data_IF_519293350102
#
_entry.id   IF_519293350102
#
_cell.length_a   1.000
_cell.length_b   1.000
_cell.length_c   1.000
_cell.angle_alpha   90.00
_cell.angle_beta   90.00
_cell.angle_gamma   90.00
#
_symmetry.space_group_name_H-M   'P 1'
#
loop_
_entity.id
_entity.type
_entity.pdbx_description
1 polymer ?
#
# COMPACT_ATOMS: atom_id res chain seq x y z
N UNK A 1 -8.04 -37.19 12.14
CA UNK A 1 -8.69 -36.15 11.54
C UNK A 1 -7.18 -35.25 11.26
N UNK A 2 -6.62 -34.90 11.85
CA UNK A 2 -5.11 -34.23 11.51
C UNK A 2 -4.18 -35.10 10.18
N UNK A 3 -4.18 -36.38 10.22
CA UNK A 3 -3.39 -37.10 9.63
C UNK A 3 -3.74 -36.93 7.81
N UNK A 4 -5.25 -37.20 7.58
CA UNK A 4 -5.66 -37.28 6.12
C UNK A 4 -5.89 -35.78 5.42
N UNK A 5 -6.13 -34.89 6.75
CA UNK A 5 -5.76 -32.82 6.13
C UNK A 5 -4.36 -33.03 5.72
N UNK A 6 -3.19 -33.81 6.79
CA UNK A 6 -2.15 -33.55 6.40
C UNK A 6 -1.63 -33.96 4.80
N UNK A 7 -2.06 -35.44 4.65
CA UNK A 7 -2.14 -35.74 3.42
C UNK A 7 -2.63 -35.14 1.88
N UNK A 8 -3.42 -34.36 2.26
CA UNK A 8 -4.75 -33.65 0.90
C UNK A 8 -3.65 -32.10 1.25
N UNK A 9 -2.88 -31.74 2.36
CA UNK A 9 -2.03 -30.58 2.16
C UNK A 9 -0.82 -30.77 1.25
N UNK A 10 -0.39 -31.80 1.28
CA UNK A 10 1.28 -32.62 0.91
C UNK A 10 0.75 -32.67 -0.62
N UNK A 11 -0.29 -33.11 -0.79
CA UNK A 11 -0.88 -33.85 -2.57
C UNK A 11 -0.49 -32.79 -3.23
N UNK A 12 0.05 -33.57 -4.76
CA UNK A 12 0.29 -32.74 -6.03
C UNK A 12 -1.06 -32.25 -6.58
N UNK A 13 -2.37 -32.75 -6.13
CA UNK A 13 -3.15 -32.42 -6.19
C UNK A 13 -4.09 -31.45 -6.60
N UNK A 14 -4.11 -29.70 -7.04
CA UNK A 14 -4.35 -28.95 -6.35
C UNK A 14 -5.70 -28.55 -5.93
N UNK A 15 -6.52 -29.44 -6.71
CA UNK A 15 -8.05 -29.67 -5.90
C UNK A 15 -8.18 -29.93 -4.14
N UNK A 16 -6.92 -31.16 -3.76
CA UNK A 16 -7.36 -31.38 -2.64
C UNK A 16 -6.50 -30.81 -1.73
N UNK A 17 -5.15 -29.77 -2.15
CA UNK A 17 -4.50 -28.69 -1.18
C UNK A 17 -5.34 -28.10 -0.97
N UNK A 18 -5.90 -27.29 -2.10
CA UNK A 18 -6.99 -26.14 -1.93
C UNK A 18 -8.03 -25.84 -1.16
N UNK A 19 -8.64 -27.30 -0.94
CA UNK A 19 -9.79 -27.22 -0.22
C UNK A 19 -9.22 -27.79 1.44
N UNK A 20 -8.26 -28.61 1.18
CA UNK A 20 -7.72 -28.38 3.34
C UNK A 20 -7.51 -27.19 3.15
N UNK A 21 -6.53 -26.04 2.39
CA UNK A 21 -6.64 -25.20 3.18
C UNK A 21 -8.27 -24.18 3.13
N UNK A 22 -8.73 -24.09 2.61
CA UNK A 22 -10.25 -23.36 2.87
C UNK A 22 -10.63 -24.23 4.05
N UNK A 23 -10.74 -25.52 4.43
CA UNK A 23 -10.92 -26.02 5.70
C UNK A 23 -10.03 -25.67 6.64
N UNK A 24 -8.98 -25.85 6.76
CA UNK A 24 -7.68 -24.83 7.80
C UNK A 24 -8.65 -23.46 7.85
N UNK A 25 -8.43 -22.87 6.90
CA UNK A 25 -8.97 -21.36 7.16
C UNK A 25 -10.03 -21.34 7.63
N UNK A 26 -11.32 -22.01 7.52
CA UNK A 26 -12.60 -22.06 8.04
C UNK A 26 -12.52 -22.57 9.35
N UNK A 27 -12.05 -23.27 9.35
CA UNK A 27 -11.85 -23.77 11.09
C UNK A 27 -11.21 -22.84 12.28
N UNK A 28 -10.18 -22.78 11.54
CA UNK A 28 -9.29 -21.17 12.59
C UNK A 28 -8.98 -21.58 13.90
N UNK A 29 -9.04 -23.02 14.58
CA UNK A 29 -9.02 -22.68 15.82
C UNK A 29 -7.59 -23.25 15.98
N UNK A 30 -7.07 -22.63 17.51
CA UNK A 30 -6.13 -22.59 18.24
C UNK A 30 -4.60 -24.39 17.64
N UNK A 31 -5.57 -25.07 18.11
CA UNK A 31 -5.18 -26.40 17.82
C UNK A 31 -4.57 -27.22 16.06
N UNK A 32 -5.58 -26.35 15.18
CA UNK A 32 -4.67 -26.60 13.98
C UNK A 32 -3.82 -25.39 12.98
N UNK A 33 -3.71 -24.04 13.74
CA UNK A 33 -2.46 -23.15 14.14
C UNK A 33 -1.57 -23.73 14.05
N UNK A 34 -1.17 -24.63 15.53
CA UNK A 34 -0.23 -25.40 16.14
C UNK A 34 -0.28 -26.24 14.94
N UNK A 35 -0.29 -27.46 14.63
CA UNK A 35 -0.53 -28.61 14.14
C UNK A 35 0.21 -28.50 12.92
N UNK A 36 -0.42 -26.81 11.72
CA UNK A 36 -0.61 -26.96 10.35
C UNK A 36 0.42 -25.96 9.95
N UNK A 37 -0.24 -24.94 10.62
CA UNK A 37 0.31 -23.17 10.52
C UNK A 37 1.58 -23.33 9.88
N UNK A 38 2.76 -24.46 9.90
CA UNK A 38 4.28 -24.81 9.86
C UNK A 38 4.16 -25.27 7.96
N UNK A 39 2.94 -26.46 7.88
CA UNK A 39 2.81 -26.78 6.73
C UNK A 39 2.39 -25.95 5.78
N UNK A 40 1.36 -24.98 6.04
CA UNK A 40 0.78 -24.33 5.14
C UNK A 40 1.91 -22.74 5.29
N UNK A 41 2.68 -22.76 5.90
CA UNK A 41 3.72 -21.15 5.87
C UNK A 41 4.87 -22.21 4.24
N UNK A 42 5.28 -23.48 4.88
CA UNK A 42 6.18 -24.45 3.87
C UNK A 42 5.06 -24.12 2.38
N UNK A 43 3.85 -24.64 2.25
CA UNK A 43 3.35 -24.53 1.13
C UNK A 43 3.35 -23.12 0.14
N UNK A 44 2.86 -22.21 1.11
CA UNK A 44 3.78 -20.80 0.26
C UNK A 44 4.96 -20.55 0.00
N UNK A 45 5.92 -21.05 0.78
CA UNK A 45 7.31 -20.58 0.53
C UNK A 45 8.02 -21.65 -1.27
N UNK A 46 6.79 -22.69 -1.30
CA UNK A 46 7.73 -23.20 -2.25
C UNK A 46 7.76 -22.44 -3.63
N UNK A 47 8.90 -23.04 -4.60
CA UNK A 47 9.24 -21.91 -5.66
C UNK A 47 8.04 -22.29 -6.80
N UNK A 48 7.60 -23.19 -7.22
CA UNK A 48 7.01 -23.73 -8.36
C UNK A 48 5.11 -24.09 -7.65
N UNK A 49 4.91 -23.32 -6.69
CA UNK A 49 3.27 -23.47 -6.57
C UNK A 49 2.06 -22.77 -7.44
N UNK A 50 1.43 -23.63 -7.92
CA UNK A 50 0.73 -23.05 -8.70
C UNK A 50 0.25 -21.59 -7.93
N UNK A 51 -0.93 -20.66 -8.83
CA UNK A 51 -1.32 -19.21 -8.95
C UNK A 51 -2.71 -19.32 -7.79
N UNK A 52 -3.21 -20.92 -8.04
CA UNK A 52 -4.56 -20.87 -7.05
C UNK A 52 -4.34 -21.87 -5.93
N UNK A 53 -3.33 -22.23 -5.86
CA UNK A 53 -3.09 -22.67 -4.35
C UNK A 53 -2.00 -21.74 -3.46
N UNK A 54 -1.21 -20.57 -4.14
CA UNK A 54 -0.55 -19.81 -3.73
C UNK A 54 -2.02 -18.74 -3.02
N UNK A 55 -2.47 -18.30 -3.73
CA UNK A 55 -3.73 -17.31 -2.97
C UNK A 55 -4.25 -17.66 -1.91
N UNK A 56 -4.70 -19.78 -1.94
CA UNK A 56 -5.28 -20.26 -0.73
C UNK A 56 -4.52 -20.32 0.39
N UNK A 57 -3.12 -20.49 0.24
CA UNK A 57 -2.09 -20.82 1.07
C UNK A 57 -1.99 -18.81 1.86
N UNK A 58 -1.24 -18.26 1.09
CA UNK A 58 -1.54 -16.78 1.49
C UNK A 58 -2.48 -16.32 1.90
N UNK A 59 -3.97 -16.76 2.07
CA UNK A 59 -5.38 -16.17 2.74
C UNK A 59 -5.26 -16.79 3.82
N UNK A 60 -5.05 -18.43 3.72
CA UNK A 60 -5.41 -19.32 4.89
C UNK A 60 -4.13 -19.04 5.95
N UNK A 61 -3.15 -18.49 5.85
CA UNK A 61 -1.86 -18.37 6.41
C UNK A 61 -2.06 -16.82 7.31
N UNK A 62 -2.90 -16.04 6.71
CA UNK A 62 -3.62 -14.46 7.15
C UNK A 62 -4.83 -15.00 7.65
N UNK A 63 -5.65 -15.75 7.71
CA UNK A 63 -6.45 -16.20 8.92
C UNK A 63 -6.19 -16.92 9.95
N UNK A 64 -5.36 -17.74 9.89
CA UNK A 64 -4.23 -18.10 11.09
C UNK A 64 -3.42 -16.97 12.07
N UNK A 65 -2.53 -16.47 11.21
CA UNK A 65 -2.04 -15.21 11.97
C UNK A 65 -3.16 -14.21 12.81
N UNK A 66 -4.12 -13.69 11.78
CA UNK A 66 -4.98 -12.92 12.87
C UNK A 66 -5.79 -14.14 13.73
N UNK A 67 -5.62 -15.08 13.58
CA UNK A 67 -6.28 -16.01 14.97
C UNK A 67 -5.73 -16.06 15.95
N UNK A 68 -4.65 -16.44 15.66
CA UNK A 68 -3.83 -17.17 16.84
C UNK A 68 -1.97 -16.51 16.33
N UNK A 69 -1.83 -15.25 16.89
CA UNK A 69 -0.82 -14.86 16.29
C UNK A 69 0.24 -14.99 17.27
N UNK A 70 0.18 -15.83 18.43
CA UNK A 70 0.58 -16.27 19.31
C UNK A 70 1.39 -17.66 19.20
N UNK A 71 0.68 -18.25 18.00
CA UNK A 71 0.91 -19.75 17.71
C UNK A 71 1.54 -19.85 16.40
N UNK A 72 0.89 -19.11 15.42
CA UNK A 72 1.58 -18.71 14.08
C UNK A 72 1.76 -17.40 14.04
N UNK A 73 3.45 -17.29 13.71
CA UNK A 73 4.49 -16.58 13.01
C UNK A 73 4.45 -16.80 11.69
N UNK A 74 5.49 -15.48 11.41
CA UNK A 74 5.23 -15.25 9.84
C UNK A 74 6.38 -16.30 9.66
N UNK A 75 5.96 -16.78 8.09
CA UNK A 75 7.02 -17.62 7.96
C UNK A 75 8.73 -16.54 7.52
N UNK A 76 9.31 -17.74 8.10
CA UNK A 76 11.13 -17.88 7.97
C UNK A 76 11.17 -17.35 6.59
N UNK A 77 12.07 -16.32 6.51
CA UNK A 77 12.49 -15.67 5.62
C UNK A 77 11.57 -15.27 4.13
N UNK A 78 10.06 -14.94 5.10
CA UNK A 78 8.88 -14.36 4.29
C UNK A 78 8.92 -13.01 3.30
N UNK A 79 9.94 -12.40 3.76
CA UNK A 79 10.50 -11.11 3.08
C UNK A 79 10.87 -11.61 1.73
N UNK A 80 11.95 -11.90 1.42
CA UNK A 80 12.96 -12.56 0.03
C UNK A 80 11.60 -13.12 -0.68
N UNK A 81 10.50 -14.17 0.15
CA UNK A 81 9.84 -15.00 -0.50
C UNK A 81 8.37 -13.62 -1.49
N UNK A 82 8.25 -13.03 -0.68
CA UNK A 82 7.34 -11.89 -0.88
C UNK A 82 8.34 -11.06 -2.57
N UNK A 83 9.25 -10.33 -2.37
CA UNK A 83 9.59 -10.03 -3.45
C UNK A 83 9.90 -10.49 -4.49
N UNK A 84 9.71 -12.39 -4.54
CA UNK A 84 9.40 -12.82 -5.63
C UNK A 84 7.94 -13.02 -6.10
N UNK A 85 7.15 -12.89 -5.16
CA UNK A 85 5.59 -13.11 -5.62
C UNK A 85 5.13 -11.56 -5.53
N UNK A 86 5.20 -10.76 -5.02
CA UNK A 86 5.23 -9.16 -5.78
C UNK A 86 5.44 -9.28 -7.29
N UNK A 87 6.09 -9.68 -7.80
CA UNK A 87 6.64 -9.91 -9.43
C UNK A 87 5.62 -10.40 -10.02
N UNK A 88 4.98 -11.35 -9.84
CA UNK A 88 3.81 -12.49 -9.92
C UNK A 88 2.78 -11.92 -11.00
N UNK A 89 2.40 -12.25 -12.10
CA UNK A 89 1.62 -11.46 -13.30
C UNK A 89 -0.03 -11.71 -12.85
N UNK A 90 -0.25 -13.16 -12.25
CA UNK A 90 -1.29 -12.95 -11.92
C UNK A 90 -2.10 -11.74 -10.79
N UNK A 91 -3.11 -10.85 -11.19
CA UNK A 91 -3.35 -9.49 -10.17
C UNK A 91 -4.33 -10.55 -8.96
N UNK A 92 -4.59 -11.60 -9.03
CA UNK A 92 -5.83 -12.37 -7.65
C UNK A 92 -4.23 -13.23 -6.55
N UNK A 93 -2.82 -13.68 -7.11
CA UNK A 93 -1.88 -13.39 -6.37
C UNK A 93 -1.44 -12.36 -6.12
N UNK A 94 -1.01 -11.59 -6.60
CA UNK A 94 -0.99 -10.11 -5.77
C UNK A 94 -1.78 -9.32 -4.58
N UNK A 95 -2.91 -9.68 -5.28
CA UNK A 95 -4.14 -9.55 -4.06
C UNK A 95 -3.89 -9.87 -2.62
N UNK A 96 -3.93 -11.56 -3.13
CA UNK A 96 -3.42 -12.23 -1.89
C UNK A 96 -2.05 -11.90 -0.85
N UNK A 97 -1.22 -12.20 -1.91
CA UNK A 97 0.38 -11.53 -0.96
C UNK A 97 0.63 -10.05 -0.66
N UNK A 98 -0.70 -8.89 -0.89
CA UNK A 98 -0.76 -7.80 -0.31
C UNK A 98 -1.30 -8.31 0.98
N UNK A 99 -2.28 -8.70 0.91
CA UNK A 99 -3.37 -9.38 2.36
C UNK A 99 -2.47 -9.80 3.06
N UNK A 100 -1.89 -10.53 2.80
CA UNK A 100 -0.95 -11.23 3.91
C UNK A 100 -0.38 -10.52 4.38
N UNK A 101 0.72 -9.86 3.27
CA UNK A 101 1.78 -8.77 3.78
C UNK A 101 0.92 -7.38 4.66
N UNK A 102 -0.06 -7.52 4.44
CA UNK A 102 -0.41 -6.18 4.86
C UNK A 102 -0.82 -6.72 6.75
N UNK A 103 -1.22 -7.74 6.49
CA UNK A 103 -1.74 -8.42 8.38
C UNK A 103 -0.31 -8.99 9.19
N UNK A 104 0.90 -8.67 8.52
CA UNK A 104 1.86 -9.16 8.86
C UNK A 104 2.44 -7.53 9.45
N UNK A 105 2.69 -6.74 8.10
CA UNK A 105 3.13 -5.48 8.68
C UNK A 105 2.17 -4.68 9.64
N UNK A 106 1.20 -4.92 9.99
CA UNK A 106 0.38 -4.34 11.12
C UNK A 106 0.76 -4.51 12.09
N UNK A 107 1.43 -5.66 12.61
CA UNK A 107 2.26 -5.99 13.80
C UNK A 107 3.82 -5.65 14.02
N UNK A 108 4.21 -5.74 12.46
CA UNK A 108 5.48 -5.22 12.72
C UNK A 108 5.89 -4.71 11.00
N UNK A 109 5.82 -3.44 11.29
CA UNK A 109 5.74 -2.50 9.78
C UNK A 109 7.01 -2.26 9.58
N UNK A 110 8.01 -2.31 10.22
CA UNK A 110 9.80 -2.32 10.12
C UNK A 110 10.24 -3.09 9.14
N UNK A 111 9.64 -4.47 9.41
CA UNK A 111 10.63 -5.58 8.91
C UNK A 111 10.49 -5.47 7.05
N UNK A 112 8.74 -5.05 6.91
CA UNK A 112 8.39 -4.77 5.50
C UNK A 112 8.72 -3.66 4.88
N UNK A 113 9.19 -3.01 5.43
CA UNK A 113 9.61 -1.70 4.41
C UNK A 113 9.88 -2.00 3.47
N UNK A 114 11.51 -2.73 3.14
CA UNK A 114 12.11 -2.98 1.90
C UNK A 114 11.35 -3.23 0.70
N UNK A 115 9.96 -3.73 0.81
CA UNK A 115 8.79 -4.22 -0.42
C UNK A 115 8.23 -2.75 -1.13
N UNK A 116 8.37 -1.74 -0.26
CA UNK A 116 7.59 0.18 -0.49
C UNK A 116 8.06 -0.34 -2.00
N UNK A 117 9.29 -0.49 -2.42
CA UNK A 117 9.68 0.08 -3.75
C UNK A 117 8.84 -0.84 -4.92
N UNK A 118 8.49 -1.81 -4.31
CA UNK A 118 7.93 -3.68 -5.40
C UNK A 118 6.73 -2.86 -5.47
N UNK A 119 6.05 -2.56 -4.26
CA UNK A 119 4.64 -1.80 -4.33
C UNK A 119 4.22 -0.71 -4.99
N UNK A 120 5.24 -0.07 -4.88
CA UNK A 120 4.90 1.15 -6.03
C UNK A 120 5.41 0.98 -6.97
N UNK A 121 6.32 0.44 -7.70
CA UNK A 121 6.59 -0.23 -9.19
C UNK A 121 5.54 -0.83 -9.57
N UNK A 122 4.44 -1.76 -8.66
CA UNK A 122 3.42 -2.63 -9.00
C UNK A 122 2.01 -1.75 -9.49
N UNK A 123 1.88 -0.92 -8.12
CA UNK A 123 1.21 0.41 -8.24
C UNK A 123 1.05 0.98 -9.76
N UNK A 124 2.35 1.32 -10.57
CA UNK A 124 2.92 2.06 -11.30
C UNK A 124 2.38 1.30 -12.42
N UNK A 125 2.84 0.23 -12.60
CA UNK A 125 2.30 -0.53 -13.78
C UNK A 125 0.54 -1.07 -14.07
N UNK A 126 0.17 -1.18 -12.70
CA UNK A 126 -1.40 -1.45 -12.71
C UNK A 126 -2.25 -0.04 -13.18
N UNK A 127 -1.30 0.91 -12.72
CA UNK A 127 -2.38 2.07 -12.61
C UNK A 127 -2.11 3.03 -14.06
N UNK A 128 -0.90 3.24 -14.41
CA UNK A 128 -0.36 4.33 -15.44
C UNK A 128 -0.09 3.39 -16.94
N UNK A 129 0.38 1.88 -16.75
CA UNK A 129 0.73 0.86 -18.16
C UNK A 129 -0.25 0.17 -18.33
N UNK A 130 -1.56 0.12 -17.23
CA UNK A 130 -2.68 -0.43 -17.60
C UNK A 130 -2.46 -2.14 -17.34
N UNK A 131 -1.45 -2.40 -17.16
CA UNK A 131 -0.63 -3.73 -17.75
C UNK A 131 -1.25 -4.85 -16.47
N UNK A 132 -2.62 -5.79 -16.87
CA UNK A 132 -3.02 -6.29 -16.30
C UNK A 132 -3.77 -7.30 -16.94
N UNK A 133 -4.20 -8.43 -16.95
CA UNK A 133 -4.68 -9.02 -18.00
C UNK A 133 -6.46 -8.99 -18.11
N UNK A 134 -6.86 -9.29 -18.98
CA UNK A 134 -8.49 -8.77 -19.31
C UNK A 134 -9.54 -9.23 -18.34
N UNK A 135 -9.11 -10.83 -17.60
CA UNK A 135 -10.16 -10.96 -16.36
C UNK A 135 -10.06 -9.94 -15.34
N UNK A 136 -8.78 -9.21 -15.15
CA UNK A 136 -9.06 -8.34 -13.68
C UNK A 136 -9.63 -7.15 -13.95
N UNK A 137 -9.86 -6.41 -15.39
CA UNK A 137 -10.56 -5.26 -16.02
C UNK A 137 -12.12 -5.21 -15.12
N UNK A 138 -12.25 -4.60 -14.10
CA UNK A 138 -13.68 -4.34 -13.63
C UNK A 138 -13.99 -2.97 -14.45
N UNK A 139 -15.22 -2.93 -15.42
CA UNK A 139 -15.67 -1.50 -15.81
C UNK A 139 -14.95 -1.13 -16.58
N UNK A 140 -13.79 -1.34 -17.13
CA UNK A 140 -12.89 -0.54 -17.81
C UNK A 140 -11.46 -0.03 -16.91
N UNK A 141 -11.68 -0.44 -15.62
CA UNK A 141 -10.70 0.35 -14.85
C UNK A 141 -10.07 -1.17 -14.55
N UNK A 142 -8.67 -0.97 -14.47
CA UNK A 142 -7.25 -2.19 -14.60
C UNK A 142 -7.34 -2.60 -12.91
N UNK A 143 -7.63 -3.75 -12.42
CA UNK A 143 -7.52 -4.31 -10.94
C UNK A 143 -8.03 -3.36 -10.09
N UNK A 144 -8.94 -2.50 -9.71
CA UNK A 144 -9.43 -1.90 -9.09
C UNK A 144 -9.03 -1.89 -7.35
N UNK A 145 -9.61 -3.38 -6.79
CA UNK A 145 -9.27 -3.72 -5.95
C UNK A 145 -7.39 -4.36 -5.51
N UNK A 146 -6.96 -4.45 -6.80
CA UNK A 146 -5.43 -4.68 -6.08
C UNK A 146 -4.87 -3.18 -6.00
N UNK A 147 -5.37 -2.26 -6.70
CA UNK A 147 -4.55 -1.00 -5.97
C UNK A 147 -5.27 -0.36 -5.07
N UNK A 148 -6.72 -0.69 -4.89
CA UNK A 148 -7.01 -0.25 -3.49
C UNK A 148 -6.07 -0.69 -1.73
N UNK A 149 -5.92 -1.73 -2.30
CA UNK A 149 -5.11 -3.02 -1.40
C UNK A 149 -3.87 -2.21 -1.10
N UNK A 150 -3.16 -1.90 -2.70
CA UNK A 150 -0.98 -1.90 -2.49
C UNK A 150 -1.83 -0.20 -1.40
N UNK A 151 -2.60 0.47 -1.73
CA UNK A 151 -2.37 2.12 -1.02
C UNK A 151 -2.58 1.90 0.53
N UNK A 152 -3.70 0.80 0.89
CA UNK A 152 -4.13 0.56 2.49
C UNK A 152 -3.01 -0.13 2.97
N UNK A 153 -2.05 -0.66 1.99
CA UNK A 153 -1.14 -1.26 2.81
C UNK A 153 0.25 -0.59 2.77
N UNK A 154 0.39 0.82 1.85
CA UNK A 154 1.45 1.90 1.99
C UNK A 154 1.16 2.26 3.13
N UNK A 155 -0.05 2.92 3.91
CA UNK A 155 -0.37 3.41 4.65
C UNK A 155 0.14 3.24 6.07
N UNK A 156 0.45 1.76 6.06
CA UNK A 156 0.81 1.45 7.16
C UNK A 156 2.55 1.44 7.77
N UNK A 157 3.37 2.26 6.49
CA UNK A 157 4.60 2.34 6.80
C UNK A 157 4.95 3.84 6.70
N UNK A 158 6.00 3.44 7.52
CA UNK A 158 6.28 5.00 7.94
C UNK A 158 7.33 5.58 7.10
N UNK A 159 8.45 4.91 6.25
CA UNK A 159 9.60 5.67 5.88
C UNK A 159 9.19 5.46 4.31
N UNK A 160 8.35 5.60 3.63
CA UNK A 160 7.51 6.08 2.27
C UNK A 160 8.86 6.59 1.11
N UNK A 161 8.96 7.46 1.62
CA UNK A 161 9.77 8.56 1.59
C UNK A 161 11.29 8.59 1.22
N UNK A 162 11.76 7.33 1.75
CA UNK A 162 13.51 7.13 1.53
C UNK A 162 13.69 6.59 0.43
N UNK A 163 13.15 5.85 -0.66
CA UNK A 163 13.91 5.73 -1.95
C UNK A 163 12.94 6.44 -2.56
N UNK A 164 13.93 7.35 -3.34
CA UNK A 164 13.62 8.88 -4.24
C UNK A 164 12.88 7.74 -5.80
N UNK A 165 12.88 6.85 -5.89
CA UNK A 165 12.55 6.47 -7.33
C UNK A 165 11.18 5.97 -6.64
N UNK A 166 10.92 4.61 -5.43
CA UNK A 166 9.84 4.40 -5.44
C UNK A 166 8.70 5.74 -5.00
N UNK A 167 9.11 7.13 -4.38
CA UNK A 167 8.69 8.00 -3.75
C UNK A 167 7.95 8.64 -5.49
N UNK A 168 8.62 8.98 -6.30
CA UNK A 168 8.54 9.49 -7.83
C UNK A 168 7.51 8.56 -8.39
N UNK A 169 7.49 7.31 -8.42
CA UNK A 169 6.50 6.30 -8.98
C UNK A 169 5.14 6.13 -8.68
N UNK A 170 5.40 6.70 -6.93
CA UNK A 170 4.52 6.73 -6.15
C UNK A 170 3.63 8.32 -6.20
N UNK A 171 4.06 8.97 -6.43
CA UNK A 171 3.52 10.15 -7.15
C UNK A 171 2.74 10.66 -8.58
N UNK A 172 3.54 9.46 -9.19
CA UNK A 172 3.27 9.19 -10.75
C UNK A 172 1.51 8.42 -10.66
N UNK A 173 1.45 7.59 -10.06
CA UNK A 173 0.52 6.83 -9.75
C UNK A 173 -1.05 7.86 -9.18
N UNK A 174 -0.16 8.69 -7.92
CA UNK A 174 -1.30 9.53 -7.02
C UNK A 174 -2.07 10.68 -7.82
N UNK A 175 -1.12 11.06 -8.75
CA UNK A 175 -1.66 12.07 -9.83
C UNK A 175 -2.38 11.37 -10.73
N UNK A 176 -2.19 10.42 -11.03
CA UNK A 176 -2.89 9.30 -12.02
C UNK A 176 -4.30 9.12 -11.96
N UNK A 177 -4.36 8.92 -10.14
CA UNK A 177 -5.01 8.48 -9.69
C UNK A 177 -5.98 9.92 -9.36
N UNK A 178 -5.82 10.87 -9.15
CA UNK A 178 -6.51 12.13 -8.49
C UNK A 178 -6.70 12.99 -9.46
N UNK A 179 -5.39 13.77 -10.55
CA UNK A 179 -5.73 14.18 -11.61
C UNK A 179 -6.45 13.36 -12.91
N UNK A 180 -7.39 12.05 -12.37
CA UNK A 180 -8.60 12.14 -13.21
C UNK A 180 -9.39 12.94 -13.36
N UNK A 181 -9.70 13.58 -14.36
CA UNK A 181 -10.45 14.96 -14.13
C UNK A 181 -11.94 14.32 -13.79
N UNK A 182 -12.12 15.66 -12.81
CA UNK A 182 -13.25 14.89 -12.07
C UNK A 182 -14.76 15.22 -12.77
N UNK A 183 -14.60 16.10 -13.94
CA UNK A 183 -15.50 15.31 -15.18
C UNK A 183 -16.04 14.36 -15.39
N UNK A 184 -15.05 13.50 -15.53
CA UNK A 184 -15.27 11.72 -15.32
C UNK A 184 -16.19 10.78 -14.49
N UNK A 185 -16.02 11.61 -12.86
CA UNK A 185 -16.54 11.39 -11.87
C UNK A 185 -18.25 12.11 -11.64
N UNK A 186 -18.57 13.03 -12.17
CA UNK A 186 -19.45 13.73 -12.58
C UNK A 186 -20.59 14.13 -13.84
N UNK A 187 -19.97 14.04 -14.69
CA UNK A 187 -20.32 13.13 -16.05
C UNK A 187 -21.04 11.79 -15.91
N UNK A 188 -21.31 11.08 -15.01
CA UNK A 188 -21.67 9.93 -14.98
C UNK A 188 -23.27 9.96 -14.53
N UNK A 189 -23.79 9.51 -15.87
CA UNK A 189 -25.60 10.28 -15.95
C UNK A 189 -26.15 8.90 -14.95
N UNK A 190 -27.27 9.66 -14.31
CA UNK A 190 -27.37 8.32 -13.23
C UNK A 190 -28.36 7.11 -13.52
N UNK A 191 -27.92 6.77 -15.16
CA UNK A 191 -28.62 5.59 -15.54
C UNK A 191 -27.68 4.20 -14.78
N UNK A 192 -28.62 3.19 -14.28
CA UNK A 192 -28.24 2.54 -13.14
C UNK A 192 -26.59 1.55 -13.73
N UNK A 193 -26.72 1.67 -15.13
CA UNK A 193 -25.58 1.08 -15.49
C UNK A 193 -23.95 1.45 -15.41
N UNK A 194 -23.52 3.16 -14.72
CA UNK A 194 -22.34 3.32 -14.61
C UNK A 194 -21.99 3.47 -12.76
N UNK A 195 -23.29 2.69 -11.95
CA UNK A 195 -22.88 2.91 -10.73
C UNK A 195 -21.42 2.29 -10.15
N UNK A 196 -21.48 0.88 -10.57
CA UNK A 196 -20.27 -0.22 -10.56
C UNK A 196 -19.01 0.31 -10.68
N UNK A 197 -18.68 0.91 -11.98
CA UNK A 197 -17.79 1.69 -12.64
C UNK A 197 -17.60 2.86 -11.56
N UNK A 198 -18.45 3.79 -11.07
CA UNK A 198 -17.84 4.83 -10.40
C UNK A 198 -17.94 4.42 -8.63
N UNK A 199 -18.23 3.58 -8.18
CA UNK A 199 -18.04 2.72 -7.14
C UNK A 199 -16.85 2.14 -7.49
N UNK A 200 -16.32 1.81 -7.94
CA UNK A 200 -14.84 1.24 -8.04
C UNK A 200 -13.54 2.54 -8.70
N UNK A 201 -14.21 3.39 -8.99
CA UNK A 201 -13.16 4.40 -9.06
C UNK A 201 -12.99 5.37 -7.64
N UNK A 202 -14.11 5.58 -7.09
CA UNK A 202 -14.21 6.49 -6.20
C UNK A 202 -13.30 5.61 -5.11
N UNK A 203 -13.38 4.39 -4.78
CA UNK A 203 -12.78 3.49 -4.06
C UNK A 203 -11.12 3.53 -3.71
N UNK A 204 -10.80 3.30 -5.40
CA UNK A 204 -9.01 4.03 -5.70
C UNK A 204 -8.58 5.35 -5.75
N UNK A 205 -9.94 6.03 -5.60
CA UNK A 205 -9.78 7.69 -4.94
C UNK A 205 -9.23 8.01 -3.92
N UNK A 206 -10.28 7.32 -3.05
CA UNK A 206 -10.47 7.55 -1.58
C UNK A 206 -9.42 6.72 -1.18
N UNK A 207 -8.77 6.36 -1.25
CA UNK A 207 -7.57 5.15 -0.94
C UNK A 207 -6.34 5.84 -1.05
N UNK A 208 -6.34 6.74 -2.36
CA UNK A 208 -5.34 7.55 -3.31
C UNK A 208 -4.90 8.75 -2.28
N UNK A 209 -6.47 9.36 -1.99
CA UNK A 209 -6.20 10.75 -1.04
C UNK A 209 -5.41 10.10 0.24
N UNK A 210 -5.96 9.24 1.08
CA UNK A 210 -5.29 8.61 2.65
C UNK A 210 -3.83 8.35 2.16
N UNK A 211 -3.51 7.78 1.29
CA UNK A 211 -1.73 7.71 0.61
C UNK A 211 -1.38 8.90 0.79
N UNK A 212 -1.94 9.99 -0.34
CA UNK A 212 -1.37 11.35 -0.30
C UNK A 212 -1.54 12.12 0.96
N UNK A 213 -2.13 12.44 2.13
CA UNK A 213 -2.72 12.94 3.10
C UNK A 213 -1.41 12.05 4.44
N UNK A 214 -1.62 10.97 4.05
CA UNK A 214 -0.37 10.07 5.10
C UNK A 214 1.14 11.15 4.80
N UNK A 215 1.51 10.72 3.43
CA UNK A 215 2.71 11.30 2.89
C UNK A 215 3.35 12.73 3.51
N UNK A 216 2.01 13.51 3.45
CA UNK A 216 2.31 14.82 3.82
C UNK A 216 2.49 15.10 5.65
N UNK A 217 1.79 14.14 6.05
CA UNK A 217 1.93 14.35 7.68
C UNK A 217 3.23 13.91 8.16
N UNK A 218 3.96 12.93 6.74
CA UNK A 218 5.22 12.86 7.58
C UNK A 218 6.61 13.36 6.86
N UNK A 219 6.25 14.41 5.48
CA UNK A 219 7.02 15.56 5.03
C UNK A 219 7.32 17.00 6.44
N UNK A 220 5.49 16.93 7.01
CA UNK A 220 6.01 17.59 8.54
C UNK A 220 6.56 17.25 9.16
N UNK A 221 6.64 15.96 9.62
CA UNK A 221 7.26 15.36 11.07
C UNK A 221 8.81 15.45 10.81
N UNK A 222 9.48 15.42 9.38
CA UNK A 222 10.83 15.70 8.94
C UNK A 222 11.19 16.70 9.34
N UNK A 223 10.63 18.16 8.76
CA UNK A 223 11.11 19.44 9.06
C UNK A 223 10.68 19.94 9.95
N UNK A 224 10.38 19.70 11.25
CA UNK A 224 10.49 19.74 12.73
C UNK A 224 11.48 19.05 13.10
N UNK A 225 11.56 18.12 13.07
CA UNK A 225 12.88 17.76 13.17
C UNK A 225 14.59 18.16 12.98
N UNK A 226 14.17 18.40 11.81
CA UNK A 226 15.56 19.24 11.39
C UNK A 226 15.46 20.33 11.52
N UNK A 227 14.07 21.37 12.28
CA UNK A 227 14.20 22.22 12.63
C UNK A 227 14.59 22.35 14.45
N UNK A 228 14.64 21.43 14.89
CA UNK A 228 15.22 20.97 16.62
C UNK A 228 16.51 20.66 16.30
N UNK A 229 17.01 19.78 15.97
CA UNK A 229 18.28 19.21 15.93
C UNK A 229 19.03 20.55 15.63
N UNK A 230 18.75 21.08 14.78
CA UNK A 230 19.49 22.82 14.65
C UNK A 230 19.32 23.80 15.52
N UNK A 231 18.41 23.54 16.56
CA UNK A 231 18.36 24.63 17.54
C UNK A 231 19.00 24.09 19.31
N UNK A 232 19.69 22.71 18.88
CA UNK A 232 19.81 22.28 19.95
C UNK A 232 21.59 22.09 20.05
N UNK A 233 22.19 22.63 18.90
CA UNK A 233 23.48 22.58 18.64
C UNK A 233 24.20 24.32 18.76
N UNK A 234 23.03 25.25 19.22
CA UNK A 234 23.65 26.93 18.94
C UNK A 234 23.11 27.24 20.68
N UNK A 235 23.02 26.42 21.68
CA UNK A 235 23.35 27.12 22.71
C UNK A 235 24.12 26.60 23.51
N UNK A 236 25.37 28.07 23.31
CA UNK A 236 26.68 28.35 24.40
C UNK A 236 25.44 29.58 25.68
N UNK A 237 25.78 28.99 26.25
CA UNK A 237 25.25 30.10 27.96
C UNK A 237 25.79 31.35 27.50
N UNK A 238 26.55 31.94 26.75
CA UNK A 238 27.50 33.44 26.81
C UNK A 238 27.60 33.89 25.94
N UNK A 239 26.77 34.86 25.51
CA UNK A 239 26.47 36.15 24.77
C UNK A 239 25.20 36.84 24.42
N UNK A 240 24.78 37.41 25.37
CA UNK A 240 24.04 38.81 25.25
C UNK A 240 24.68 39.67 24.76
N UNK A 241 25.32 40.28 24.14
CA UNK A 241 25.14 41.85 23.69
C UNK A 241 24.46 42.10 21.97
N UNK A 242 23.92 42.81 21.60
CA UNK A 242 23.57 44.07 20.53
C UNK A 242 24.73 44.26 19.08
N UNK A 243 24.20 44.19 17.90
CA UNK A 243 24.69 45.24 17.37
C UNK A 243 23.84 44.97 16.18
N UNK A 244 22.62 46.14 15.88
CA UNK A 244 22.57 46.01 14.00
C UNK A 244 23.50 46.69 12.96
N UNK A 245 23.95 45.91 11.59
CA UNK A 245 24.80 46.75 10.49
C UNK A 245 24.99 45.97 9.86
N UNK A 246 24.31 46.66 8.96
CA UNK A 246 24.11 46.40 6.94
C UNK A 246 25.62 45.86 6.95
N UNK A 247 25.89 44.67 5.61
CA UNK A 247 26.70 45.39 4.41
C UNK A 247 26.12 43.72 3.34
N UNK A 248 25.40 43.74 2.50
CA UNK A 248 26.27 43.94 1.42
C UNK A 248 26.97 42.51 0.58
N UNK A 249 26.65 41.39 -0.12
CA UNK A 249 26.66 40.90 -1.64
C UNK A 249 27.84 39.93 -1.72
N UNK A 250 27.44 38.89 -2.04
CA UNK A 250 27.79 38.44 -3.38
C UNK A 250 27.47 36.71 -3.31
N UNK A 251 26.86 36.39 -4.52
CA UNK A 251 27.17 35.11 -5.58
C UNK A 251 27.40 33.75 -4.20
N UNK A 252 26.50 32.87 -3.84
CA UNK A 252 26.97 31.66 -4.20
C UNK A 252 25.81 30.95 -4.29
N UNK A 253 26.42 29.27 -5.28
CA UNK A 253 24.77 29.08 -6.23
C UNK A 253 23.78 27.81 -5.43
N UNK A 254 23.23 28.36 -4.56
CA UNK A 254 21.98 27.41 -4.11
C UNK A 254 21.19 26.29 -4.56
N UNK A 255 22.28 25.40 -4.27
CA UNK A 255 21.61 23.64 -4.43
C UNK A 255 21.14 23.19 -3.67
N UNK A 256 19.56 23.90 -3.67
CA UNK A 256 18.40 23.04 -2.75
C UNK A 256 17.12 23.49 -2.88
N UNK A 257 17.00 24.13 -3.93
CA UNK A 257 15.45 24.72 -4.47
C UNK A 257 14.34 23.75 -5.03
N UNK A 258 14.72 23.19 -6.15
CA UNK A 258 13.83 22.18 -7.22
C UNK A 258 13.07 21.12 -6.42
N UNK A 259 13.26 19.87 -5.38
CA UNK A 259 12.24 19.42 -5.58
C UNK A 259 11.22 18.74 -4.30
N UNK A 260 11.06 20.21 -3.09
CA UNK A 260 10.56 20.29 -2.00
C UNK A 260 9.24 21.28 -1.79
N UNK A 261 9.36 22.38 -3.00
CA UNK A 261 8.51 23.59 -2.89
C UNK A 261 7.20 22.40 -3.85
N UNK A 262 7.54 21.93 -4.92
CA UNK A 262 6.83 21.12 -5.91
C UNK A 262 5.58 20.09 -5.39
N UNK A 263 6.13 19.05 -3.95
CA UNK A 263 5.33 18.47 -3.52
C UNK A 263 3.88 18.78 -2.51
N UNK A 264 4.56 20.22 -1.85
CA UNK A 264 3.03 20.84 -1.10
C UNK A 264 2.09 21.87 -1.83
N UNK A 265 2.30 21.66 -3.20
CA UNK A 265 1.40 22.41 -3.65
C UNK A 265 -0.06 21.46 -4.38
N UNK A 266 0.62 20.38 -4.44
CA UNK A 266 -0.25 19.17 -4.85
C UNK A 266 -1.29 18.58 -4.29
N UNK A 267 -0.97 18.83 -3.12
CA UNK A 267 -1.65 18.03 -2.17
C UNK A 267 -2.55 19.33 -1.23
N UNK A 268 -2.53 20.09 -1.69
CA UNK A 268 -3.40 21.63 -1.09
C UNK A 268 -4.65 21.66 -2.35
N UNK A 269 -4.08 21.76 -3.48
CA UNK A 269 -5.31 21.77 -4.58
C UNK A 269 -5.97 20.41 -4.47
N UNK A 270 -5.54 19.52 -3.89
CA UNK A 270 -6.21 18.20 -3.94
C UNK A 270 -7.58 17.93 -2.48
N UNK A 271 -7.32 19.08 -1.60
CA UNK A 271 -8.13 19.20 -0.55
C UNK A 271 -9.08 20.17 -0.97
N UNK A 272 -9.05 21.00 -1.87
CA UNK A 272 -9.86 22.23 -2.46
C UNK A 272 -10.71 21.58 -3.44
N UNK A 273 -10.21 21.00 -4.25
CA UNK A 273 -11.18 20.88 -5.25
C UNK A 273 -12.45 19.32 -4.99
N UNK A 274 -12.20 18.97 -3.68
CA UNK A 274 -12.96 17.02 -3.48
C UNK A 274 -14.22 18.86 -2.36
N UNK A 275 -14.22 20.04 -1.77
CA UNK A 275 -14.75 20.95 -1.34
C UNK A 275 -15.83 21.03 -2.40
N UNK A 276 -15.48 21.08 -3.54
CA UNK A 276 -16.32 21.98 -4.27
C UNK A 276 -16.82 20.75 -4.97
N UNK A 277 -16.80 19.38 -4.79
CA UNK A 277 -17.14 17.97 -5.35
C UNK A 277 -18.35 17.14 -4.39
N UNK A 278 -18.60 18.18 -3.36
CA UNK A 278 -19.59 17.66 -1.92
C UNK A 278 -20.58 18.79 -1.86
N UNK A 279 -20.39 19.76 -2.71
CA UNK A 279 -21.04 21.00 -2.63
C UNK A 279 -22.60 20.85 -3.79
N UNK A 280 -22.09 20.35 -4.81
CA UNK A 280 -22.86 20.17 -6.10
C UNK A 280 -24.11 19.11 -5.87
N UNK A 281 -23.70 18.09 -4.73
CA UNK A 281 -24.63 16.71 -4.73
C UNK A 281 -25.83 16.87 -3.48
N UNK A 282 -25.97 18.35 -3.22
CA UNK A 282 -26.89 18.88 -2.33
C UNK A 282 -27.17 20.23 -2.94
N UNK A 283 -28.16 20.18 -3.59
CA UNK A 283 -28.86 21.32 -4.30
C UNK A 283 -28.69 22.94 -3.72
N UNK A 284 -28.38 22.87 -2.74
CA UNK A 284 -28.50 24.28 -1.82
C UNK A 284 -27.07 25.00 -1.44
N UNK A 285 -26.29 24.18 -2.11
CA UNK A 285 -24.95 24.72 -1.27
C UNK A 285 -24.05 25.16 -2.63
N UNK A 286 -24.76 26.30 -2.92
CA UNK A 286 -24.27 27.40 -4.16
C UNK A 286 -22.99 28.00 -3.66
#
# INVERSE_FOLDING_TARGET
>A
MSQQLLSDLTSKHETHNTLALCFIANSGNAETGETLGNNVSKILMQQNARPYVIKKAALCLLHLFRKNADVVGPPANFVEKAKTLLQHTDAGVLTAVLSLIQGLAAAAAKEYEILIPLICKLLNKVVIQKAVTGDYLYDHIAAPWLVVKGFQLLQIFENIGQDKKAYKDLIEVLRGVIGTDSKKFVSVDAKTKQVRRRNAMLAVLFEGINVATRLFQDENFSKDKDNKDKQTDSKDPSKIVDSNSAKDNKDGQGGERTKEKDGRDIIQKSVNHFRYFLSFQDPDLR
#
